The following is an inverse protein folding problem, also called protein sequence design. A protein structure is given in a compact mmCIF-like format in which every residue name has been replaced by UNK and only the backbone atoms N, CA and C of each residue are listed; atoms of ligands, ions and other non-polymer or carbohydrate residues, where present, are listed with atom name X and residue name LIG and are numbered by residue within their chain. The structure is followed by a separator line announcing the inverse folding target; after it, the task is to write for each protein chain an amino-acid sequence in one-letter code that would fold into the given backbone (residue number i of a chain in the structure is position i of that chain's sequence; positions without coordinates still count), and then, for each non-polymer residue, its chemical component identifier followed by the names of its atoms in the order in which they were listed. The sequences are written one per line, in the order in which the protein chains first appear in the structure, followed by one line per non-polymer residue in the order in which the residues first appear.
data_IF_752881473294
#
_entry.id   IF_752881473294
#
_cell.length_a   1.000
_cell.length_b   1.000
_cell.length_c   1.000
_cell.angle_alpha   90.00
_cell.angle_beta   90.00
_cell.angle_gamma   90.00
#
_symmetry.space_group_name_H-M   'P 1'
#
loop_
_entity.id
_entity.type
_entity.pdbx_description
1 polymer ?
#
# COMPACT_ATOMS: atom_id res chain seq x y z
N UNK A 1 -13.09 2.30 16.77
CA UNK A 1 -12.11 1.75 16.95
C UNK A 1 -11.12 2.72 17.09
N UNK A 2 -10.41 2.49 17.87
CA UNK A 2 -8.91 2.69 18.25
C UNK A 2 -7.73 2.86 17.64
N UNK A 3 -6.95 3.58 16.95
CA UNK A 3 -5.92 3.42 16.56
C UNK A 3 -5.03 3.71 17.23
N UNK A 4 -3.60 2.58 17.11
CA UNK A 4 -3.08 2.81 18.01
C UNK A 4 -1.16 2.63 17.12
N UNK A 5 -0.25 3.14 18.19
CA UNK A 5 1.32 2.70 17.59
C UNK A 5 1.98 2.07 18.64
N UNK A 6 3.12 1.27 18.41
CA UNK A 6 3.58 0.78 19.77
C UNK A 6 4.25 1.85 20.29
N UNK A 7 4.32 1.41 21.69
CA UNK A 7 5.69 2.18 22.69
C UNK A 7 6.76 1.50 22.29
N UNK A 8 7.90 2.54 22.03
CA UNK A 8 9.00 1.79 21.98
C UNK A 8 9.82 2.30 23.87
N UNK A 9 9.93 1.00 24.33
CA UNK A 9 10.50 0.91 25.42
C UNK A 9 11.62 1.24 25.47
N UNK A 10 12.43 0.65 24.79
CA UNK A 10 14.42 0.94 24.52
C UNK A 10 14.62 0.60 23.18
N UNK A 11 15.43 1.56 22.66
CA UNK A 11 16.11 2.05 21.40
C UNK A 11 17.61 1.85 21.59
N UNK A 12 18.87 1.48 21.19
CA UNK A 12 19.90 1.59 20.83
C UNK A 12 20.59 1.21 19.75
N UNK A 13 20.86 2.50 19.01
CA UNK A 13 21.30 2.94 17.93
C UNK A 13 22.45 2.46 17.65
N UNK A 14 23.52 1.92 18.98
CA UNK A 14 25.11 1.61 18.37
C UNK A 14 25.24 0.41 18.38
N UNK A 15 24.15 -0.31 19.23
CA UNK A 15 24.36 -2.04 18.96
C UNK A 15 24.70 -2.07 17.42
N UNK A 16 25.25 -3.54 16.93
CA UNK A 16 26.06 -3.62 16.06
C UNK A 16 25.06 -3.85 14.73
N UNK A 17 23.42 -3.95 15.30
CA UNK A 17 22.86 -3.74 14.07
C UNK A 17 21.21 -3.12 14.18
N UNK A 18 21.22 -2.03 15.43
CA UNK A 18 20.76 -1.30 15.77
C UNK A 18 19.37 -2.22 16.50
N UNK A 19 18.79 -1.61 18.13
CA UNK A 19 18.08 -2.69 18.75
C UNK A 19 16.79 -1.17 19.25
N UNK A 20 15.48 -2.62 18.91
CA UNK A 20 14.40 -1.45 19.56
C UNK A 20 13.68 -2.45 20.03
N UNK A 21 13.21 -2.38 21.31
CA UNK A 21 11.91 -3.23 22.02
C UNK A 21 11.01 -2.64 22.20
N UNK A 22 9.79 -2.32 21.79
CA UNK A 22 8.24 -1.95 21.35
C UNK A 22 7.58 -3.07 22.32
N UNK A 23 6.71 -2.57 22.30
CA UNK A 23 5.55 -2.69 22.45
C UNK A 23 4.55 -4.08 21.97
N UNK A 24 4.69 -5.45 22.46
CA UNK A 24 3.63 -6.37 21.80
C UNK A 24 2.49 -6.55 22.09
N UNK A 25 1.71 -6.53 20.91
CA UNK A 25 0.36 -6.55 21.42
C UNK A 25 -0.27 -7.76 20.91
N UNK A 26 -0.53 -8.71 22.15
CA UNK A 26 -0.63 -9.62 22.19
C UNK A 26 -1.96 -10.08 21.75
N UNK A 27 -2.31 -10.97 21.47
CA UNK A 27 -4.05 -11.35 20.54
C UNK A 27 -4.20 -10.75 19.52
N UNK A 28 -3.09 -9.81 18.84
CA UNK A 28 -3.79 -9.59 17.50
C UNK A 28 -3.20 -10.29 16.52
N UNK A 29 -3.90 -10.21 14.98
CA UNK A 29 -3.27 -10.60 13.94
C UNK A 29 -3.42 -9.64 13.19
N UNK A 30 -2.55 -9.43 11.99
CA UNK A 30 -2.61 -8.82 10.76
C UNK A 30 -3.45 -8.91 9.70
N UNK A 31 -4.04 -7.87 9.26
CA UNK A 31 -4.64 -8.25 8.16
C UNK A 31 -4.54 -9.19 6.99
N UNK A 32 -3.46 -8.99 6.54
CA UNK A 32 -2.88 -10.04 5.36
C UNK A 32 -3.34 -11.57 6.04
N UNK A 33 -2.63 -12.06 7.17
CA UNK A 33 -3.34 -13.06 7.86
C UNK A 33 -4.71 -13.80 7.52
N UNK A 34 -5.62 -12.44 7.87
CA UNK A 34 -6.96 -12.64 8.12
C UNK A 34 -7.45 -13.17 6.32
N UNK A 35 -7.17 -11.92 5.33
CA UNK A 35 -7.58 -12.09 4.01
C UNK A 35 -6.71 -13.29 3.13
N UNK A 36 -5.54 -13.79 3.42
CA UNK A 36 -5.11 -14.23 2.40
C UNK A 36 -5.71 -15.92 3.38
N UNK A 37 -6.21 -16.19 4.40
CA UNK A 37 -6.54 -17.39 4.62
C UNK A 37 -8.12 -17.64 4.70
N UNK A 38 -8.27 -18.64 3.41
CA UNK A 38 -9.35 -19.19 2.84
C UNK A 38 -10.26 -19.42 4.04
N UNK A 39 -10.12 -20.02 5.57
CA UNK A 39 -11.32 -20.13 6.43
C UNK A 39 -11.69 -18.63 7.15
N UNK A 40 -10.16 -17.81 7.48
CA UNK A 40 -10.59 -16.73 7.98
C UNK A 40 -11.09 -15.63 7.59
N UNK A 41 -10.84 -15.64 6.23
CA UNK A 41 -11.90 -14.64 5.21
C UNK A 41 -13.23 -14.48 5.02
N UNK A 42 -13.66 -15.73 5.53
CA UNK A 42 -15.16 -16.47 5.09
C UNK A 42 -15.82 -16.07 6.00
N UNK A 43 -15.15 -16.26 7.41
CA UNK A 43 -15.83 -15.59 8.83
C UNK A 43 -16.11 -13.80 8.66
N UNK A 44 -15.60 -13.10 7.76
CA UNK A 44 -15.92 -11.54 7.90
C UNK A 44 -16.89 -11.09 6.82
N UNK A 45 -17.77 -10.83 7.78
CA UNK A 45 -19.06 -9.76 6.98
C UNK A 45 -18.71 -8.81 6.11
N UNK A 46 -18.99 -8.58 4.67
CA UNK A 46 -19.12 -7.72 4.06
C UNK A 46 -18.83 -5.92 4.63
N UNK A 47 -19.69 -5.75 5.71
CA UNK A 47 -19.78 -4.43 6.54
C UNK A 47 -18.74 -4.36 7.13
N UNK A 48 -18.41 -5.85 7.78
CA UNK A 48 -17.22 -5.51 9.03
C UNK A 48 -15.55 -5.41 8.02
N UNK A 49 -15.50 -5.90 6.86
CA UNK A 49 -14.56 -5.71 6.15
C UNK A 49 -14.49 -4.18 5.75
N UNK A 50 -15.38 -3.59 5.29
CA UNK A 50 -15.84 -2.15 4.88
C UNK A 50 -15.49 -0.98 6.04
N UNK A 51 -15.88 -1.36 7.05
CA UNK A 51 -16.07 -0.27 7.88
C UNK A 51 -14.44 -0.51 8.57
N UNK A 52 -13.85 -1.96 8.74
CA UNK A 52 -12.40 -1.70 8.77
C UNK A 52 -11.84 -1.00 8.53
N UNK A 53 -11.73 -1.33 7.23
CA UNK A 53 -11.16 -0.57 5.85
C UNK A 53 -11.06 0.56 5.69
N UNK A 54 -12.13 1.31 5.80
CA UNK A 54 -12.39 2.29 5.84
C UNK A 54 -11.65 3.24 7.46
N UNK A 55 -12.19 3.05 8.24
CA UNK A 55 -11.25 3.14 9.70
C UNK A 55 -9.35 3.18 9.34
N UNK A 56 -9.29 2.57 8.74
CA UNK A 56 -7.71 2.35 8.16
C UNK A 56 -7.36 3.21 7.20
N UNK A 57 -8.09 3.76 6.44
CA UNK A 57 -8.05 4.62 5.43
C UNK A 57 -8.46 5.72 5.80
N UNK A 58 -8.92 6.27 6.71
CA UNK A 58 -9.33 7.40 7.76
C UNK A 58 -7.64 7.92 8.40
N UNK A 59 -7.58 6.70 9.19
CA UNK A 59 -6.02 7.23 9.89
C UNK A 59 -4.77 7.40 8.97
N UNK A 60 -4.79 6.50 7.76
CA UNK A 60 -3.82 7.06 6.80
C UNK A 60 -3.99 8.59 6.47
N UNK A 61 -5.12 9.00 5.89
CA UNK A 61 -5.52 10.29 6.01
C UNK A 61 -4.51 11.72 7.10
N UNK A 62 -5.34 11.17 8.60
CA UNK A 62 -4.92 11.95 9.71
C UNK A 62 -3.64 11.72 9.87
N UNK A 63 -2.82 10.59 9.64
CA UNK A 63 -1.57 10.86 9.65
C UNK A 63 -0.89 11.46 8.78
N UNK A 64 -1.12 11.55 7.79
CA UNK A 64 -1.05 12.25 6.11
C UNK A 64 -1.07 14.08 6.61
N UNK A 65 -2.15 13.80 7.12
CA UNK A 65 -2.81 15.54 7.67
C UNK A 65 -1.80 16.04 8.91
N UNK A 66 -1.71 15.22 10.00
CA UNK A 66 -0.79 15.64 10.72
C UNK A 66 0.17 15.74 10.96
N UNK A 67 1.12 15.09 9.97
CA UNK A 67 2.54 15.34 9.58
C UNK A 67 2.85 16.21 8.68
N UNK A 68 2.09 16.91 8.15
CA UNK A 68 2.09 17.91 7.55
C UNK A 68 1.81 19.50 7.90
N UNK A 69 1.24 19.15 9.20
CA UNK A 69 0.91 20.53 10.30
C UNK A 69 2.38 21.60 10.52
N UNK A 70 2.36 22.16 10.98
CA UNK A 70 3.54 23.23 10.80
C UNK A 70 3.92 22.91 12.35
N UNK A 71 3.77 22.44 13.14
CA UNK A 71 4.11 22.24 14.42
C UNK A 71 4.97 20.37 14.11
N UNK A 72 4.83 19.72 13.32
CA UNK A 72 5.25 18.19 12.60
C UNK A 72 7.15 18.78 12.30
N UNK A 73 6.84 19.83 11.91
CA UNK A 73 8.24 20.59 10.92
C UNK A 73 9.40 19.56 11.71
N UNK A 74 9.66 19.64 12.73
CA UNK A 74 10.82 18.58 13.16
C UNK A 74 11.32 17.42 12.70
N UNK A 75 10.27 16.75 12.77
CA UNK A 75 9.61 15.02 12.87
C UNK A 75 10.12 15.22 10.87
N UNK A 76 9.06 16.38 10.32
CA UNK A 76 9.55 16.45 8.84
C UNK A 76 11.56 16.13 8.39
N UNK A 77 11.73 16.98 9.05
CA UNK A 77 13.40 17.37 9.17
C UNK A 77 14.22 15.82 9.76
N UNK A 78 13.36 15.80 10.37
CA UNK A 78 14.72 14.70 10.88
C UNK A 78 14.11 12.71 9.94
N UNK A 79 13.39 12.62 9.89
CA UNK A 79 12.56 11.81 9.26
C UNK A 79 12.70 11.60 7.57
N UNK A 80 12.30 12.87 7.36
CA UNK A 80 11.72 13.00 5.60
C UNK A 80 13.29 12.77 4.99
N UNK A 81 14.46 13.54 5.27
CA UNK A 81 15.22 13.04 4.92
C UNK A 81 16.63 11.94 4.66
N UNK A 82 15.31 10.81 5.33
CA UNK A 82 15.73 9.56 5.26
C UNK A 82 16.37 9.04 3.60
N UNK A 83 17.19 9.58 2.82
CA UNK A 83 18.23 8.99 1.90
C UNK A 83 18.41 7.90 1.21
N UNK A 84 19.12 6.90 2.09
CA UNK A 84 19.18 5.69 2.17
C UNK A 84 17.92 4.82 1.91
N UNK A 85 16.65 5.24 3.00
CA UNK A 85 15.83 4.79 2.84
C UNK A 85 15.07 4.71 1.85
N UNK A 86 14.89 6.26 1.09
CA UNK A 86 13.75 6.98 -0.25
C UNK A 86 14.54 5.92 -1.25
N UNK A 87 16.30 5.37 -1.40
CA UNK A 87 17.25 5.14 -2.35
C UNK A 87 16.37 3.47 -2.27
N UNK A 88 16.35 2.88 -1.03
CA UNK A 88 15.92 1.26 -1.27
C UNK A 88 14.70 1.49 -1.51
N UNK A 89 13.70 1.96 -1.65
CA UNK A 89 12.17 1.55 -2.10
C UNK A 89 12.19 2.05 -3.23
N UNK A 90 12.68 3.25 -3.72
CA UNK A 90 12.53 3.55 -5.02
C UNK A 90 13.28 1.89 -5.90
N UNK A 91 14.61 1.38 -5.40
CA UNK A 91 14.84 0.64 -6.24
C UNK A 91 14.26 -1.00 -6.11
N UNK A 92 13.69 -1.55 -4.65
CA UNK A 92 13.11 -2.31 -4.61
C UNK A 92 11.59 -2.31 -5.47
N UNK A 93 11.00 -1.27 -5.55
CA UNK A 93 9.99 -1.21 -6.24
C UNK A 93 9.78 -0.92 -7.91
N UNK A 94 10.11 0.62 -7.69
CA UNK A 94 9.38 1.61 -8.95
C UNK A 94 10.88 0.88 -10.34
N UNK A 95 12.20 0.79 -9.57
CA UNK A 95 13.32 0.45 -10.32
C UNK A 95 13.48 -0.99 -11.09
N UNK A 96 12.46 -1.96 -10.35
CA UNK A 96 12.49 -2.98 -10.23
C UNK A 96 11.59 -4.14 -11.44
N UNK A 97 9.99 -2.75 -11.49
CA UNK A 97 9.13 -3.53 -12.10
C UNK A 97 9.07 -3.52 -13.75
N UNK A 98 9.73 -3.07 -14.23
CA UNK A 98 9.90 -3.00 -15.61
C UNK A 98 10.63 -4.47 -15.83
N UNK A 99 11.48 -4.94 -14.96
CA UNK A 99 12.69 -6.01 -14.82
C UNK A 99 11.54 -7.41 -14.28
N UNK A 100 10.55 -7.38 -13.98
CA UNK A 100 9.07 -8.42 -13.81
C UNK A 100 8.59 -8.60 -15.45
N UNK A 101 8.25 -7.79 -16.20
CA UNK A 101 7.56 -7.94 -17.20
C UNK A 101 8.72 -8.25 -18.18
N UNK A 102 10.10 -8.15 -18.18
CA UNK A 102 11.41 -9.00 -19.28
C UNK A 102 10.72 -10.68 -18.99
N UNK A 103 10.08 -10.99 -18.69
CA UNK A 103 9.36 -12.31 -18.16
C UNK A 103 8.33 -12.50 -19.10
N UNK A 104 7.39 -11.38 -19.46
CA UNK A 104 6.41 -11.50 -20.23
C UNK A 104 6.48 -10.32 -21.34
N UNK A 105 7.16 -10.89 -22.75
CA UNK A 105 7.88 -9.96 -23.25
C UNK A 105 6.54 -9.02 -24.25
N UNK A 106 5.55 -10.07 -24.56
CA UNK A 106 4.29 -9.54 -25.53
C UNK A 106 3.61 -8.59 -24.51
N UNK A 107 3.67 -8.09 -23.25
CA UNK A 107 3.03 -7.01 -22.49
C UNK A 107 4.09 -6.26 -22.42
N UNK A 108 5.49 -6.01 -22.33
CA UNK A 108 6.26 -5.49 -22.52
C UNK A 108 6.38 -4.65 -23.56
N UNK A 109 6.49 -5.44 -24.67
CA UNK A 109 6.95 -4.33 -26.02
C UNK A 109 5.66 -3.51 -26.26
N UNK A 110 4.07 -4.04 -25.88
CA UNK A 110 3.04 -3.49 -26.33
C UNK A 110 3.02 -1.78 -25.29
N UNK A 111 3.44 -2.04 -24.38
CA UNK A 111 3.62 -1.10 -23.16
C UNK A 111 4.76 0.23 -23.15
N UNK A 112 5.75 -0.83 -23.71
CA UNK A 112 7.23 -0.02 -23.65
C UNK A 112 7.94 1.38 -23.43
N UNK A 113 6.94 2.35 -24.37
CA UNK A 113 6.92 3.44 -24.13
C UNK A 113 6.51 4.02 -23.18
N UNK A 114 5.36 4.04 -22.63
CA UNK A 114 4.59 4.25 -21.28
C UNK A 114 5.31 4.01 -19.84
N UNK A 115 5.86 2.66 -19.88
CA UNK A 115 6.37 2.27 -18.70
C UNK A 115 7.68 2.80 -18.73
N UNK A 116 8.14 3.13 -19.57
CA UNK A 116 9.64 3.69 -19.69
C UNK A 116 9.12 5.29 -19.11
N UNK A 117 8.49 5.86 -19.51
CA UNK A 117 8.11 7.05 -18.97
C UNK A 117 7.86 7.35 -17.59
N UNK A 118 7.28 6.27 -16.95
CA UNK A 118 6.70 6.30 -15.64
C UNK A 118 8.03 6.03 -14.84
N UNK A 119 8.94 5.15 -15.42
CA UNK A 119 10.47 4.48 -14.65
C UNK A 119 11.31 6.27 -14.91
N UNK A 120 11.35 6.96 -15.50
CA UNK A 120 11.72 7.60 -15.58
C UNK A 120 11.15 9.10 -14.83
N UNK A 121 9.84 9.28 -14.50
CA UNK A 121 9.40 10.21 -13.77
C UNK A 121 9.10 9.57 -12.58
N UNK A 122 9.63 8.24 -12.50
CA UNK A 122 10.20 7.93 -10.80
C UNK A 122 11.51 8.57 -10.76
N UNK A 123 12.65 8.04 -11.16
CA UNK A 123 13.72 8.70 -11.47
C UNK A 123 13.61 10.37 -10.86
N UNK A 124 13.43 10.59 -11.61
CA UNK A 124 13.22 12.69 -11.12
C UNK A 124 12.13 12.63 -10.01
N UNK A 125 11.67 11.94 -9.89
CA UNK A 125 10.83 12.26 -7.99
C UNK A 125 11.76 11.85 -7.18
N UNK A 126 12.90 10.88 -7.34
CA UNK A 126 13.60 10.51 -6.32
C UNK A 126 14.74 11.30 -6.14
N UNK A 127 15.05 11.98 -7.38
CA UNK A 127 16.05 13.45 -7.27
C UNK A 127 15.54 14.61 -6.85
N UNK A 128 14.09 14.63 -7.17
CA UNK A 128 13.01 15.91 -6.73
C UNK A 128 13.23 16.06 -4.68
N UNK A 129 12.67 14.34 -4.19
CA UNK A 129 12.86 14.13 -2.98
C UNK A 129 14.50 14.82 -2.12
N UNK A 130 15.33 13.75 -2.92
CA UNK A 130 16.35 14.18 -2.27
C UNK A 130 16.84 15.98 -2.25
N UNK A 131 16.44 16.86 -3.02
CA UNK A 131 16.32 18.01 -3.31
C UNK A 131 15.50 18.73 -2.24
N UNK A 132 14.69 17.80 -1.55
CA UNK A 132 13.89 19.13 -0.63
C UNK A 132 12.53 19.65 -1.24
N UNK A 133 12.24 19.31 -2.76
CA UNK A 133 11.12 20.34 -3.52
C UNK A 133 9.92 19.42 -2.73
N UNK A 134 9.01 20.58 -2.42
CA UNK A 134 7.55 20.24 -1.73
C UNK A 134 6.42 20.29 -2.48
N UNK A 135 5.28 19.76 -2.65
CA UNK A 135 3.94 19.45 -3.58
C UNK A 135 2.38 19.07 -2.89
N UNK A 136 1.65 19.29 -3.43
CA UNK A 136 0.79 19.50 -2.65
C UNK A 136 0.04 17.90 -2.29
N UNK A 137 0.34 16.88 -3.02
CA UNK A 137 -0.14 15.60 -2.48
C UNK A 137 1.40 14.99 -2.18
N UNK A 138 2.09 15.40 -1.67
CA UNK A 138 3.63 14.99 -0.96
C UNK A 138 3.72 15.31 0.10
N UNK A 139 4.46 14.09 1.56
CA UNK A 139 4.04 14.74 2.71
C UNK A 139 4.90 13.43 3.63
N UNK A 140 5.05 13.25 4.64
CA UNK A 140 5.48 12.17 5.37
C UNK A 140 4.15 10.70 5.30
N UNK A 141 5.30 9.98 4.17
CA UNK A 141 4.46 8.02 4.21
C UNK A 141 4.88 7.53 5.43
N UNK A 142 4.16 6.37 5.72
CA UNK A 142 4.31 5.65 6.36
C UNK A 142 5.48 4.56 5.27
N UNK A 143 5.40 4.53 4.12
CA UNK A 143 6.43 3.71 3.03
C UNK A 143 6.04 2.62 3.18
N UNK A 144 5.83 1.87 4.40
CA UNK A 144 5.65 0.06 4.08
C UNK A 144 4.20 0.22 4.18
N UNK A 145 3.10 0.55 3.62
CA UNK A 145 1.53 1.10 3.72
C UNK A 145 1.02 -0.79 3.33
N UNK A 146 1.29 -1.56 4.07
CA UNK A 146 0.71 -2.61 3.33
C UNK A 146 -0.09 -3.21 4.53
N UNK A 147 -1.05 -4.29 3.78
CA UNK A 147 -2.17 -5.06 5.01
C UNK A 147 -1.37 -5.90 6.53
N UNK A 148 -0.29 -6.38 5.97
CA UNK A 148 0.08 -7.14 6.48
C UNK A 148 0.94 -6.14 8.22
N UNK A 149 1.04 -4.99 7.63
CA UNK A 149 1.61 -4.05 8.54
C UNK A 149 0.66 -3.23 9.53
N UNK A 150 -0.70 -3.78 9.85
CA UNK A 150 -1.92 -3.29 10.11
C UNK A 150 -2.78 -4.79 11.07
N UNK A 151 -2.39 -4.30 11.82
CA UNK A 151 -2.59 -5.61 13.38
C UNK A 151 -4.04 -5.16 13.57
N UNK A 152 -4.80 -6.27 14.35
CA UNK A 152 -6.34 -5.94 14.94
C UNK A 152 -6.61 -6.39 16.08
N UNK A 153 -6.64 -5.93 17.14
CA UNK A 153 -6.62 -6.11 18.34
C UNK A 153 -8.18 -7.03 18.51
N UNK A 154 -7.88 -7.80 19.83
CA UNK A 154 -9.29 -8.68 19.59
C UNK A 154 -9.72 -9.26 18.48
N UNK A 155 -8.76 -10.40 18.10
CA UNK A 155 -9.65 -11.25 17.16
C UNK A 155 -9.73 -12.71 17.41
N UNK A 156 -11.14 -13.07 18.75
CA UNK A 156 -11.28 -14.92 17.81
C UNK A 156 -13.36 -15.02 17.57
N UNK A 157 -13.10 -16.06 17.44
CA UNK A 157 -14.34 -16.08 17.10
C UNK A 157 -15.52 -16.20 18.90
N UNK A 158 -15.39 -15.10 19.27
CA UNK A 158 -16.09 -14.97 20.82
C UNK A 158 -17.35 -15.14 20.38
N UNK A 159 -18.17 -15.73 21.43
CA UNK A 159 -19.98 -15.95 21.19
C UNK A 159 -20.67 -14.57 21.07
N UNK A 160 -21.31 -14.75 20.02
CA UNK A 160 -22.75 -14.18 19.59
C UNK A 160 -22.76 -12.74 20.40
N UNK A 161 -22.41 -11.49 20.07
CA UNK A 161 -22.76 -10.33 20.34
C UNK A 161 -22.29 -9.34 20.56
N UNK A 162 -21.34 -9.06 20.78
CA UNK A 162 -20.41 -7.49 20.70
C UNK A 162 -19.27 -7.98 20.17
N UNK A 163 -18.64 -8.13 19.34
CA UNK A 163 -16.91 -8.37 18.56
C UNK A 163 -16.71 -7.93 17.58
N UNK A 164 -16.48 -6.34 17.63
CA UNK A 164 -15.83 -5.73 16.62
C UNK A 164 -14.39 -5.84 17.00
N UNK A 165 -13.74 -5.62 15.75
CA UNK A 165 -11.88 -5.27 16.27
C UNK A 165 -12.00 -4.56 17.38
N UNK A 166 -11.56 -4.32 18.10
CA UNK A 166 -11.55 -3.15 19.19
C UNK A 166 -10.29 -1.91 18.98
N UNK A 167 -9.32 -2.67 18.04
CA UNK A 167 -7.97 -1.53 17.81
C UNK A 167 -7.57 -1.92 16.91
N UNK A 168 -7.13 -0.86 16.08
CA UNK A 168 -6.32 -0.62 14.27
C UNK A 168 -4.88 -0.24 15.43
N UNK A 169 -3.70 -1.49 14.86
CA UNK A 169 -2.66 -1.10 15.07
C UNK A 169 -1.55 -0.82 13.67
N UNK A 170 -0.87 0.32 13.30
CA UNK A 170 -0.08 0.30 12.48
C UNK A 170 1.17 0.04 13.34
N UNK A 171 2.04 -1.06 12.26
CA UNK A 171 3.35 -1.39 13.05
C UNK A 171 4.49 -0.97 12.08
N UNK A 172 6.16 -1.23 12.09
CA UNK A 172 6.55 -1.53 11.07
C UNK A 172 6.74 -0.03 10.28
N UNK A 173 7.62 0.98 10.82
CA UNK A 173 7.52 2.08 10.04
C UNK A 173 8.80 2.81 9.74
N UNK A 174 9.51 1.66 9.92
CA UNK A 174 11.22 1.47 9.59
C UNK A 174 11.56 2.23 7.74
N UNK A 175 10.69 2.35 7.18
CA UNK A 175 10.41 2.62 5.83
C UNK A 175 9.63 4.27 5.51
N UNK A 176 9.75 4.78 6.96
CA UNK A 176 9.03 5.94 7.13
C UNK A 176 9.85 7.29 6.79
N UNK A 177 9.35 8.55 5.56
CA UNK A 177 10.40 8.85 4.57
C UNK A 177 8.86 9.97 4.35
N UNK A 178 10.19 11.29 3.71
CA UNK A 178 8.64 12.17 2.67
C UNK A 178 9.00 11.39 1.41
N UNK A 179 7.28 11.84 1.30
CA UNK A 179 7.13 11.19 -0.05
C UNK A 179 6.25 11.50 -0.55
N UNK A 180 5.56 10.86 -2.04
CA UNK A 180 3.96 11.21 -2.55
C UNK A 180 3.37 10.39 -1.78
N UNK A 181 2.26 10.75 -1.18
CA UNK A 181 0.67 9.74 -0.26
C UNK A 181 0.10 8.74 -0.89
N UNK A 182 0.22 8.66 -2.45
CA UNK A 182 -0.54 7.73 -3.27
C UNK A 182 0.84 6.62 -3.23
N UNK A 183 1.44 6.56 -2.54
CA UNK A 183 2.60 5.21 -2.17
C UNK A 183 1.92 4.58 -1.28
N UNK A 184 1.69 5.33 -0.24
CA UNK A 184 0.75 4.06 0.79
C UNK A 184 -0.75 3.71 0.26
N UNK A 185 -1.42 4.67 -0.07
CA UNK A 185 -2.59 4.38 -0.86
C UNK A 185 -2.51 2.93 -1.90
N UNK A 186 -1.63 3.15 -3.14
CA UNK A 186 -1.69 1.87 -4.06
C UNK A 186 -0.49 0.91 -3.34
N UNK A 187 0.69 1.07 -2.54
CA UNK A 187 0.90 0.06 -1.58
C UNK A 187 -0.27 -1.03 -1.28
N UNK A 188 -1.30 -0.13 -0.02
CA UNK A 188 -2.38 -1.46 0.44
C UNK A 188 -2.95 -1.80 -0.86
N UNK A 189 -3.65 -0.76 -1.54
CA UNK A 189 -4.62 -1.17 -2.57
C UNK A 189 -4.22 -2.44 -2.97
N UNK A 190 -3.05 -2.71 -3.74
CA UNK A 190 -2.35 -3.68 -4.56
C UNK A 190 -2.20 -4.47 -3.56
N UNK A 191 -1.84 -4.94 -2.37
CA UNK A 191 -1.71 -5.82 -1.90
C UNK A 191 -3.28 -6.30 -1.29
N UNK A 192 -4.28 -6.06 -0.99
CA UNK A 192 -5.73 -6.00 -0.94
C UNK A 192 -6.02 -6.54 -2.65
N UNK A 193 -5.48 -6.01 -3.74
CA UNK A 193 -5.78 -6.79 -4.96
C UNK A 193 -5.22 -7.98 -5.12
N UNK A 194 -3.88 -8.11 -4.85
CA UNK A 194 -3.41 -9.59 -4.87
C UNK A 194 -4.24 -10.56 -4.07
N UNK A 195 -4.62 -10.18 -2.80
CA UNK A 195 -4.87 -11.18 -2.34
C UNK A 195 -6.35 -11.66 -2.60
N UNK A 196 -7.15 -10.58 -3.04
CA UNK A 196 -8.51 -11.32 -4.50
C UNK A 196 -8.14 -12.19 -5.21
N UNK A 197 -7.02 -11.77 -6.01
CA UNK A 197 -6.39 -12.35 -7.02
C UNK A 197 -6.10 -13.73 -6.92
N UNK A 198 -5.03 -14.21 -6.15
CA UNK A 198 -4.37 -15.31 -5.72
C UNK A 198 -4.67 -15.82 -4.56
N UNK A 199 -5.54 -15.57 -3.64
CA UNK A 199 -6.24 -15.88 -2.37
C UNK A 199 -8.04 -16.07 -2.32
N UNK A 200 -8.49 -15.87 -3.81
CA UNK A 200 -9.78 -16.10 -3.60
C UNK A 200 -10.90 -15.53 -2.84
N UNK A 201 -10.49 -14.10 -2.47
CA UNK A 201 -10.69 -13.19 -1.06
C UNK A 201 -11.62 -11.84 -1.76
N UNK A 202 -12.90 -12.94 -2.01
CA UNK A 202 -13.94 -11.52 -2.36
C UNK A 202 -14.19 -10.07 -1.20
N UNK A 203 -13.75 -10.45 0.34
CA UNK A 203 -14.16 -9.24 0.76
C UNK A 203 -12.91 -8.16 0.60
N UNK A 204 -11.73 -9.27 -0.03
CA UNK A 204 -10.50 -7.74 -0.23
C UNK A 204 -10.85 -6.75 -1.40
N UNK A 205 -11.80 -6.90 -2.27
CA UNK A 205 -12.43 -5.54 -3.09
C UNK A 205 -13.34 -4.86 -2.43
N UNK A 206 -14.04 -5.18 -1.48
CA UNK A 206 -14.96 -4.36 -0.23
C UNK A 206 -13.61 -3.62 0.91
N UNK A 207 -12.65 -4.26 0.84
CA UNK A 207 -11.26 -3.55 1.78
C UNK A 207 -11.26 -2.69 0.76
N UNK A 208 -10.91 -2.78 -0.74
CA UNK A 208 -10.38 -1.48 -1.20
C UNK A 208 -11.08 -0.48 -1.07
N UNK A 209 -12.82 -0.75 -1.67
CA UNK A 209 -13.64 0.37 -1.28
C UNK A 209 -13.57 1.00 -0.10
N UNK A 210 -13.75 -0.04 0.74
CA UNK A 210 -14.06 0.98 2.33
C UNK A 210 -12.59 1.94 2.41
N UNK A 211 -11.43 1.32 1.89
CA UNK A 211 -9.93 1.98 2.06
C UNK A 211 -10.11 3.41 1.68
N UNK A 212 -10.61 3.42 0.22
CA UNK A 212 -10.49 4.53 -0.53
C UNK A 212 -11.57 5.44 0.16
N UNK A 213 -12.76 4.88 0.32
CA UNK A 213 -13.67 5.54 0.75
C UNK A 213 -13.73 6.38 2.34
N UNK A 214 -12.19 5.76 3.41
CA UNK A 214 -11.79 6.08 4.43
C UNK A 214 -10.95 7.16 4.48
N UNK A 215 -10.05 7.62 3.19
CA UNK A 215 -8.69 7.93 2.81
C UNK A 215 -10.17 9.35 2.27
N UNK A 216 -10.84 9.82 1.32
CA UNK A 216 -11.33 10.12 1.40
C UNK A 216 -10.19 11.94 0.12
N UNK A 217 -10.85 12.88 -0.18
CA UNK A 217 -10.49 14.04 -0.76
C UNK A 217 -9.09 13.43 -1.63
N UNK A 218 -9.33 12.45 -2.55
CA UNK A 218 -8.45 12.11 -3.58
C UNK A 218 -8.84 13.07 -4.96
N UNK A 219 -8.26 14.30 -5.12
CA UNK A 219 -7.64 14.82 -6.60
C UNK A 219 -7.56 13.58 -7.53
N UNK A 220 -7.85 14.28 -8.58
CA UNK A 220 -7.49 12.93 -10.27
C UNK A 220 -6.18 12.91 -9.98
N UNK A 221 -5.29 13.74 -9.80
CA UNK A 221 -3.93 13.74 -9.55
C UNK A 221 -3.31 12.34 -9.02
N UNK A 222 -4.11 12.39 -8.10
CA UNK A 222 -3.34 11.65 -6.54
C UNK A 222 -3.90 10.15 -6.95
N UNK A 223 -5.30 10.29 -7.61
CA UNK A 223 -6.26 8.93 -8.14
C UNK A 223 -5.50 8.49 -8.92
N UNK A 224 -4.77 8.90 -9.97
CA UNK A 224 -4.28 8.52 -11.45
C UNK A 224 -2.42 7.34 -10.74
N UNK A 225 -1.78 8.40 -10.09
CA UNK A 225 -0.64 8.60 -9.25
C UNK A 225 -1.06 6.61 -8.41
N UNK A 226 -1.89 6.84 -7.66
CA UNK A 226 -2.49 5.69 -6.91
C UNK A 226 -2.73 4.56 -7.90
N UNK A 227 -3.39 4.89 -8.87
CA UNK A 227 -3.32 3.30 -9.84
C UNK A 227 -2.19 2.87 -10.38
N UNK A 228 -1.10 3.97 -10.37
CA UNK A 228 -0.01 3.63 -11.42
C UNK A 228 1.02 2.86 -10.08
N UNK A 229 0.57 3.42 -8.01
CA UNK A 229 1.44 2.74 -7.52
C UNK A 229 0.62 1.48 -7.33
N UNK A 230 -0.34 1.20 -7.30
CA UNK A 230 -1.33 -0.17 -7.21
C UNK A 230 -0.20 -1.20 -8.22
N UNK A 231 -0.67 -0.76 -9.79
CA UNK A 231 -0.41 -1.59 -10.62
C UNK A 231 1.56 -1.90 -9.83
N UNK A 232 2.27 -1.14 -10.01
CA UNK A 232 3.45 -1.47 -9.35
C UNK A 232 3.84 -2.27 -8.55
N UNK A 233 2.86 -1.96 -7.26
CA UNK A 233 3.01 -3.27 -5.99
C UNK A 233 2.49 -3.97 -6.93
N UNK A 234 1.44 -4.65 -7.83
CA UNK A 234 0.99 -5.96 -7.78
C UNK A 234 1.79 -6.50 -8.88
N UNK A 235 2.24 -5.87 -9.71
CA UNK A 235 3.95 -6.08 -10.46
C UNK A 235 4.74 -6.74 -9.48
N UNK A 236 5.34 -5.91 -8.69
CA UNK A 236 6.42 -6.18 -7.48
C UNK A 236 5.79 -7.78 -6.89
N UNK A 237 4.77 -8.27 -6.54
CA UNK A 237 4.35 -9.49 -6.18
C UNK A 237 5.42 -10.79 -6.94
N UNK A 238 5.29 -10.43 -8.12
CA UNK A 238 6.42 -11.47 -8.72
C UNK A 238 7.68 -11.94 -8.12
N UNK A 239 8.40 -11.13 -7.59
CA UNK A 239 9.50 -10.75 -7.18
C UNK A 239 9.48 -10.56 -5.40
N UNK A 240 8.59 -10.77 -4.67
CA UNK A 240 8.61 -10.76 -3.46
C UNK A 240 9.26 -12.10 -2.23
N UNK A 241 9.14 -13.38 -3.22
CA UNK A 241 10.00 -14.56 -3.22
C UNK A 241 11.48 -14.88 -2.73
N UNK A 242 11.86 -15.50 -2.05
CA UNK A 242 12.75 -15.59 -2.42
C UNK A 242 13.54 -16.51 -3.54
N UNK A 243 14.42 -15.82 -4.51
CA UNK A 243 14.66 -16.31 -5.70
C UNK A 243 14.68 -17.91 -6.29
N UNK A 244 14.76 -18.51 -4.91
CA UNK A 244 14.56 -20.42 -4.93
C UNK A 244 13.50 -20.57 -5.03
N UNK A 245 12.54 -20.18 -4.61
CA UNK A 245 10.71 -20.42 -4.19
C UNK A 245 10.44 -20.40 -5.44
N UNK A 246 9.42 -20.93 -5.56
CA UNK A 246 8.32 -21.48 -7.03
C UNK A 246 7.33 -20.20 -7.07
N UNK A 247 7.12 -19.61 -7.71
CA UNK A 247 5.84 -18.66 -8.17
C UNK A 247 4.51 -19.03 -7.59
N UNK A 248 3.92 -18.72 -6.79
CA UNK A 248 2.99 -19.38 -6.41
C UNK A 248 1.17 -18.71 -7.58
N UNK A 249 0.29 -19.60 -7.70
CA UNK A 249 -0.39 -19.51 -8.37
C UNK A 249 -0.63 -20.22 -9.87
N UNK A 250 -1.56 -20.35 -11.08
CA UNK A 250 -1.63 -21.03 -12.07
C UNK A 250 -0.79 -19.68 -13.03
N UNK A 251 -0.32 -20.16 -14.32
CA UNK A 251 0.16 -19.53 -15.19
C UNK A 251 -0.75 -18.61 -15.92
N UNK A 252 -2.11 -18.80 -15.96
CA UNK A 252 -2.97 -18.08 -16.24
C UNK A 252 -3.72 -16.85 -14.71
N UNK A 253 -3.01 -16.93 -13.76
CA UNK A 253 -3.71 -16.03 -12.65
C UNK A 253 -1.82 -15.47 -13.00
N UNK A 254 -1.16 -15.45 -12.89
CA UNK A 254 0.14 -14.96 -13.19
C UNK A 254 -0.29 -14.34 -14.54
N UNK A 255 -0.60 -14.49 -15.33
CA UNK A 255 -0.33 -14.17 -16.62
C UNK A 255 -1.99 -12.62 -16.58
N UNK A 256 -2.71 -12.73 -15.87
CA UNK A 256 -3.68 -12.04 -15.62
C UNK A 256 -3.28 -10.95 -14.71
N UNK A 257 -2.44 -11.63 -13.44
CA UNK A 257 -1.81 -10.24 -13.03
C UNK A 257 -1.07 -9.14 -13.37
N UNK A 258 -0.31 -9.68 -13.87
CA UNK A 258 0.47 -9.11 -14.88
C UNK A 258 -0.21 -7.91 -16.07
N UNK A 259 -1.26 -8.60 -16.49
CA UNK A 259 -1.65 -7.60 -17.63
C UNK A 259 -2.71 -6.54 -16.31
N UNK A 260 -3.26 -6.82 -15.45
CA UNK A 260 -4.06 -5.99 -14.97
C UNK A 260 -3.40 -5.17 -14.17
N UNK A 261 -1.71 -5.71 -13.75
CA UNK A 261 -1.26 -4.61 -13.07
C UNK A 261 -0.30 -3.60 -13.63
N UNK A 262 -0.39 -4.12 -15.40
CA UNK A 262 0.31 -3.63 -16.19
C UNK A 262 -0.71 -2.55 -16.83
N UNK A 263 -2.07 -2.55 -17.01
CA UNK A 263 -3.16 -1.95 -16.97
C UNK A 263 -3.61 -0.76 -15.87
N UNK A 264 -3.43 -1.06 -14.69
CA UNK A 264 -3.33 0.26 -13.77
C UNK A 264 -2.31 1.17 -14.09
N UNK A 265 -1.24 1.07 -14.41
CA UNK A 265 -0.10 1.72 -14.98
C UNK A 265 -0.16 2.45 -15.72
N UNK A 266 -0.29 1.73 -17.10
CA UNK A 266 -0.28 2.60 -18.08
C UNK A 266 -1.73 3.22 -18.51
N UNK A 267 -2.72 2.93 -18.00
CA UNK A 267 -4.47 3.95 -17.94
C UNK A 267 -3.91 5.02 -16.36
N UNK A 268 -3.40 4.45 -15.47
CA UNK A 268 -2.88 5.89 -14.83
C UNK A 268 -1.95 6.97 -15.52
N UNK A 269 -1.02 6.66 -15.69
CA UNK A 269 -0.30 7.30 -16.59
C UNK A 269 -1.12 8.37 -18.09
N UNK A 270 -1.72 7.32 -18.86
CA UNK A 270 -2.78 8.08 -19.84
C UNK A 270 -4.48 8.55 -19.43
N UNK A 271 -4.25 8.67 -17.94
CA UNK A 271 -5.41 9.40 -17.21
C UNK A 271 -6.55 8.74 -17.92
N UNK A 272 -6.90 7.61 -18.45
CA UNK A 272 -8.08 6.64 -18.67
C UNK A 272 -9.30 6.94 -17.80
N UNK A 273 -9.83 7.73 -17.38
CA UNK A 273 -10.96 7.92 -16.22
C UNK A 273 -11.93 6.68 -16.53
N UNK A 274 -12.49 6.21 -17.91
CA UNK A 274 -13.64 5.77 -18.35
C UNK A 274 -13.09 4.00 -17.93
N UNK A 275 -11.96 3.62 -18.52
CA UNK A 275 -11.85 2.54 -18.32
C UNK A 275 -12.01 1.76 -16.35
N UNK A 276 -11.38 2.95 -15.87
CA UNK A 276 -11.27 2.66 -14.40
C UNK A 276 -12.90 2.15 -13.64
N UNK A 277 -13.45 3.14 -14.53
CA UNK A 277 -15.24 2.97 -13.94
C UNK A 277 -15.96 1.49 -13.84
N UNK A 278 -15.23 0.37 -15.08
CA UNK A 278 -15.29 -0.88 -14.55
C UNK A 278 -14.59 -1.67 -13.65
N UNK A 279 -13.74 -1.39 -12.68
CA UNK A 279 -12.70 -1.60 -12.02
C UNK A 279 -12.58 -1.65 -10.75
N UNK A 280 -12.18 -2.65 -9.54
CA UNK A 280 -12.10 -1.99 -8.01
C UNK A 280 -11.47 -0.97 -7.67
N UNK A 281 -11.01 -0.13 -8.60
CA UNK A 281 -10.14 1.00 -8.51
C UNK A 281 -10.92 2.54 -8.87
N UNK A 282 -12.42 2.12 -9.41
CA UNK A 282 -13.10 3.28 -9.54
C UNK A 282 -13.55 3.82 -8.81
N UNK A 283 -13.25 3.57 -7.08
CA UNK A 283 -13.65 4.72 -5.75
C UNK A 283 -12.56 5.71 -6.31
N UNK A 284 -11.42 5.01 -6.59
CA UNK A 284 -10.19 6.56 -6.64
C UNK A 284 -11.16 7.95 -7.18
N UNK A 285 -11.75 7.43 -8.43
CA UNK A 285 -11.81 8.31 -9.55
C UNK A 285 -13.33 8.43 -9.63
N UNK A 286 -14.11 8.71 -8.45
CA UNK A 286 -15.39 9.19 -8.85
C UNK A 286 -15.24 10.74 -8.56
N UNK A 287 -16.32 11.25 -9.75
CA UNK A 287 -15.98 13.06 -9.49
C UNK A 287 -16.65 13.61 -8.31
N UNK A 288 -16.35 14.09 -7.49
CA UNK A 288 -17.15 15.08 -6.54
C UNK A 288 -17.51 15.93 -7.34
N UNK A 289 -18.86 15.68 -7.24
CA UNK A 289 -19.87 16.62 -7.67
C UNK A 289 -20.51 17.79 -6.95
#
# INVERSE_FOLDING_TARGET
MKVKIPITYFLDLYAHRGIAVQQDFRHSTDIASIIRSADLSKLWKQFQALTTSKEVGRWLRHFHEWASEPQQADFRNKIGCNGPIQRLKHKVTRGAFIDVLKTFPDILEKNSGVLERVKEQAELELQNLISGKDGLNRGMIHGDCWMGNVLLSKYPPAPSGRDTAADIILIDWEMCQFGHRAYDLGHMIGDLYEAYHFHDSDIALTMIRGFIDGYEEIDDDMAFRTAIHTGVQLLGWYNRRAPSDTVKGTEEQILSAEKISTRFVVGGWEREKPWFQGTPLAPLLHSNT
#
